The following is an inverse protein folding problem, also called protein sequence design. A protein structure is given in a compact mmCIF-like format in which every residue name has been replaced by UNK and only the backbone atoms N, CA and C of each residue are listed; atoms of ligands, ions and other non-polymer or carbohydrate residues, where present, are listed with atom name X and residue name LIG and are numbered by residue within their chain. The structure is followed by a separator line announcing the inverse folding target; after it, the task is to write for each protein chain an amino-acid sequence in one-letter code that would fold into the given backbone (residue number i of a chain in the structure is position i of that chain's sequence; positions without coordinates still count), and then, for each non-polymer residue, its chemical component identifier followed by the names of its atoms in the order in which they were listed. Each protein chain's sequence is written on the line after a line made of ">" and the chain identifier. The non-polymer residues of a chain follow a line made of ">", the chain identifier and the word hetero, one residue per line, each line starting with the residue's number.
data_IF_980999547168
#
_entry.id   IF_980999547168
#
_cell.length_a   1.000
_cell.length_b   1.000
_cell.length_c   1.000
_cell.angle_alpha   90.00
_cell.angle_beta   90.00
_cell.angle_gamma   90.00
#
_symmetry.space_group_name_H-M   'P 1'
#
loop_
_entity.id
_entity.type
_entity.pdbx_description
1 polymer ?
#
# COMPACT_ATOMS: atom_id res chain seq x y z
N UNK A 1 -56.02 -40.12 30.27
CA UNK A 1 -56.47 -39.53 28.94
C UNK A 1 -55.68 -39.56 27.75
N UNK A 2 -55.40 -39.71 26.74
CA UNK A 2 -55.11 -39.53 25.35
C UNK A 2 -53.19 -39.68 25.26
N UNK A 3 -52.23 -40.26 25.33
CA UNK A 3 -52.73 -40.98 23.51
C UNK A 3 -51.28 -40.62 22.70
N UNK A 4 -50.12 -41.77 22.94
CA UNK A 4 -50.22 -42.65 22.08
C UNK A 4 -48.98 -42.30 20.64
N UNK A 5 -47.68 -42.38 20.23
CA UNK A 5 -47.28 -42.86 19.55
C UNK A 5 -47.99 -44.02 18.59
N UNK A 6 -47.67 -44.29 17.12
CA UNK A 6 -47.46 -45.82 16.87
C UNK A 6 -46.01 -45.64 16.31
N UNK A 7 -45.61 -46.85 16.43
CA UNK A 7 -44.15 -47.18 15.63
C UNK A 7 -45.42 -48.17 14.61
N UNK A 8 -45.28 -48.50 13.00
CA UNK A 8 -45.30 -49.23 12.40
C UNK A 8 -44.33 -49.78 11.14
N UNK A 9 -44.25 -50.89 10.83
CA UNK A 9 -43.34 -52.25 10.15
C UNK A 9 -43.15 -51.64 9.03
N UNK A 10 -42.25 -51.72 8.35
CA UNK A 10 -41.80 -52.06 6.49
C UNK A 10 -42.55 -52.86 6.61
N UNK A 11 -42.68 -53.18 5.08
CA UNK A 11 -42.33 -54.46 4.18
C UNK A 11 -43.20 -54.02 2.74
N UNK A 12 -42.55 -54.71 1.25
CA UNK A 12 -41.74 -54.25 0.07
C UNK A 12 -42.94 -54.92 -1.23
N UNK A 13 -41.86 -53.99 -2.25
CA UNK A 13 -42.33 -53.80 -3.39
C UNK A 13 -41.91 -53.09 -4.26
N UNK A 14 -41.20 -53.78 -5.15
CA UNK A 14 -40.52 -52.73 -6.72
C UNK A 14 -41.53 -51.72 -7.54
N UNK A 15 -41.30 -51.17 -8.67
CA UNK A 15 -39.68 -51.99 -9.35
C UNK A 15 -38.97 -50.32 -9.99
N UNK A 16 -37.84 -50.52 -9.99
CA UNK A 16 -37.38 -49.11 -11.09
C UNK A 16 -37.59 -48.15 -11.60
N UNK A 17 -37.15 -47.06 -11.60
CA UNK A 17 -37.17 -46.07 -12.59
C UNK A 17 -36.39 -44.99 -12.49
N UNK A 18 -35.12 -44.81 -13.11
CA UNK A 18 -34.22 -44.06 -13.29
C UNK A 18 -34.43 -42.70 -13.48
N UNK A 19 -33.53 -41.79 -12.96
CA UNK A 19 -33.30 -40.56 -13.64
C UNK A 19 -33.01 -39.35 -12.47
N UNK A 20 -32.06 -38.76 -11.94
CA UNK A 20 -31.49 -37.23 -12.04
C UNK A 20 -31.00 -37.20 -10.94
N UNK A 21 -29.48 -37.60 -10.92
CA UNK A 21 -28.50 -36.72 -9.49
C UNK A 21 -28.56 -35.28 -9.63
N UNK A 22 -29.37 -34.74 -8.69
CA UNK A 22 -29.42 -32.71 -8.73
C UNK A 22 -27.76 -32.85 -7.98
N UNK A 23 -27.20 -32.58 -8.79
CA UNK A 23 -25.86 -31.70 -8.24
C UNK A 23 -26.31 -30.87 -7.73
N UNK A 24 -26.53 -30.49 -6.77
CA UNK A 24 -26.37 -28.93 -5.91
C UNK A 24 -25.21 -28.16 -6.85
N UNK A 25 -26.01 -27.22 -7.67
CA UNK A 25 -24.97 -26.71 -8.36
C UNK A 25 -24.14 -25.41 -7.15
N UNK A 26 -22.75 -25.31 -6.81
CA UNK A 26 -22.41 -24.26 -6.07
C UNK A 26 -22.06 -23.62 -7.15
N UNK A 27 -22.26 -22.17 -6.87
CA UNK A 27 -21.86 -21.11 -7.93
C UNK A 27 -20.05 -20.76 -7.67
N UNK A 28 -19.51 -20.81 -8.97
CA UNK A 28 -18.37 -20.86 -8.72
C UNK A 28 -18.28 -19.18 -8.35
N UNK A 29 -17.31 -18.82 -7.00
CA UNK A 29 -16.77 -17.73 -6.91
C UNK A 29 -15.82 -17.52 -7.86
N UNK A 30 -16.53 -16.32 -8.29
CA UNK A 30 -15.56 -15.36 -9.41
C UNK A 30 -14.13 -15.34 -9.26
N UNK A 31 -13.15 -16.37 -9.71
CA UNK A 31 -11.61 -16.36 -9.96
C UNK A 31 -11.65 -13.79 -9.75
N UNK A 32 -10.52 -14.25 -8.72
CA UNK A 32 -10.03 -13.05 -8.78
C UNK A 32 -9.38 -12.52 -9.74
N UNK A 33 -9.67 -11.50 -10.43
CA UNK A 33 -8.89 -11.00 -11.59
C UNK A 33 -7.32 -11.04 -11.39
N UNK A 34 -6.66 -11.34 -12.60
CA UNK A 34 -5.04 -11.83 -12.42
C UNK A 34 -4.45 -10.22 -13.01
N UNK A 35 -3.65 -10.29 -12.10
CA UNK A 35 -3.16 -8.71 -11.85
C UNK A 35 -2.72 -7.99 -13.23
N UNK A 36 -2.82 -8.90 -14.38
CA UNK A 36 -2.77 -8.42 -15.75
C UNK A 36 -3.98 -7.95 -16.31
N UNK A 37 -5.23 -7.73 -15.80
CA UNK A 37 -6.33 -7.65 -16.43
C UNK A 37 -7.52 -6.68 -16.15
N UNK A 38 -6.81 -5.44 -14.77
CA UNK A 38 -7.50 -4.51 -14.66
C UNK A 38 -6.17 -3.00 -15.78
N UNK A 39 -6.79 -3.21 -16.43
CA UNK A 39 -6.85 -1.72 -17.35
C UNK A 39 -6.53 -0.43 -16.59
N UNK A 40 -5.44 0.12 -16.64
CA UNK A 40 -5.49 1.35 -15.46
C UNK A 40 -6.56 2.48 -16.04
N UNK A 41 -7.48 2.39 -17.09
CA UNK A 41 -8.32 3.06 -17.46
C UNK A 41 -9.54 2.54 -16.77
N UNK A 42 -9.41 3.05 -15.36
CA UNK A 42 -10.86 3.08 -14.98
C UNK A 42 -12.20 4.05 -15.61
N UNK A 43 -13.38 3.07 -16.11
CA UNK A 43 -14.03 3.99 -16.74
C UNK A 43 -14.89 4.19 -15.90
N UNK A 44 -14.95 5.45 -15.51
CA UNK A 44 -15.96 6.08 -14.29
C UNK A 44 -15.46 7.53 -13.55
N UNK A 45 -14.12 8.17 -13.32
CA UNK A 45 -13.96 9.36 -12.74
C UNK A 45 -12.23 9.21 -13.17
N UNK A 46 -11.91 10.30 -14.10
CA UNK A 46 -11.53 11.06 -14.03
C UNK A 46 -11.36 12.11 -14.87
N UNK A 47 -12.40 13.02 -16.10
CA UNK A 47 -12.18 14.54 -16.79
C UNK A 47 -12.54 15.18 -15.24
N UNK A 48 -12.00 16.30 -15.13
CA UNK A 48 -12.34 17.70 -14.04
C UNK A 48 -12.24 17.67 -12.65
N UNK A 49 -12.54 18.81 -11.89
CA UNK A 49 -12.28 18.92 -10.43
C UNK A 49 -13.93 18.00 -9.75
N UNK A 50 -14.48 17.96 -10.25
CA UNK A 50 -16.10 17.15 -9.77
C UNK A 50 -15.51 15.88 -9.32
N UNK A 51 -15.23 15.27 -10.39
CA UNK A 51 -14.51 13.87 -10.58
C UNK A 51 -13.74 13.60 -9.46
N UNK A 52 -12.72 14.72 -9.36
CA UNK A 52 -11.87 14.15 -8.42
C UNK A 52 -11.45 14.76 -7.02
N UNK A 53 -12.24 14.98 -6.63
CA UNK A 53 -13.22 15.10 -5.43
C UNK A 53 -14.09 14.28 -5.24
N UNK A 54 -14.91 13.35 -5.70
CA UNK A 54 -15.43 12.21 -5.58
C UNK A 54 -14.35 11.18 -5.71
N UNK A 55 -13.91 10.78 -6.48
CA UNK A 55 -12.99 9.78 -5.99
C UNK A 55 -12.35 9.92 -4.49
N UNK A 56 -11.56 11.01 -4.26
CA UNK A 56 -10.73 11.03 -3.47
C UNK A 56 -12.02 10.90 -2.15
N UNK A 57 -13.47 11.00 -2.36
CA UNK A 57 -14.44 11.12 -1.23
C UNK A 57 -14.56 9.41 -1.04
N UNK A 58 -14.71 8.76 -2.26
CA UNK A 58 -14.69 7.40 -2.09
C UNK A 58 -13.07 6.83 -2.12
N UNK A 59 -11.92 6.98 -1.55
CA UNK A 59 -10.86 6.47 -1.29
C UNK A 59 -11.24 6.65 0.21
N UNK A 60 -11.93 7.76 0.68
CA UNK A 60 -11.98 8.27 2.44
C UNK A 60 -12.90 7.64 3.03
N UNK A 61 -13.95 6.89 2.42
CA UNK A 61 -14.87 5.76 2.71
C UNK A 61 -14.37 4.70 2.66
N UNK A 62 -13.30 4.33 1.97
CA UNK A 62 -12.47 3.12 1.87
C UNK A 62 -12.42 2.84 3.32
N UNK A 63 -11.19 3.56 3.55
CA UNK A 63 -10.48 3.96 4.74
C UNK A 63 -10.96 3.85 5.99
N UNK A 64 -12.37 4.50 6.02
CA UNK A 64 -13.16 4.53 6.88
C UNK A 64 -13.95 2.88 7.61
N UNK A 65 -14.46 1.97 5.89
CA UNK A 65 -14.96 1.05 6.02
C UNK A 65 -14.51 0.34 6.77
N UNK A 66 -12.65 0.34 6.14
CA UNK A 66 -12.31 -0.85 6.08
C UNK A 66 -11.40 -0.54 8.35
N UNK A 67 -11.16 0.14 8.44
CA UNK A 67 -11.31 1.23 10.00
C UNK A 67 -12.29 0.86 10.74
N UNK A 68 -13.62 1.02 10.30
CA UNK A 68 -15.33 0.29 11.53
C UNK A 68 -14.80 -1.32 11.54
N UNK A 69 -14.15 -2.27 10.32
CA UNK A 69 -14.36 -2.90 10.10
C UNK A 69 -13.15 -3.84 11.35
N UNK A 70 -12.14 -3.07 11.44
CA UNK A 70 -10.91 -3.52 12.28
C UNK A 70 -11.00 -3.43 13.54
N UNK A 71 -11.65 -1.49 13.60
CA UNK A 71 -12.12 -1.66 15.19
C UNK A 71 -12.36 -2.59 16.02
N UNK A 72 -13.54 -3.11 15.29
CA UNK A 72 -14.26 -4.39 16.31
C UNK A 72 -13.54 -5.19 16.96
N UNK A 73 -12.47 -5.84 15.73
CA UNK A 73 -11.44 -6.87 15.86
C UNK A 73 -10.52 -6.08 16.77
N UNK A 74 -10.57 -4.87 17.27
CA UNK A 74 -9.12 -4.20 17.99
C UNK A 74 -7.98 -4.56 17.20
N UNK A 75 -7.58 -4.24 15.57
CA UNK A 75 -7.25 -4.26 15.18
C UNK A 75 -6.74 -3.02 14.46
N UNK A 76 -5.39 -2.24 14.90
CA UNK A 76 -4.92 -0.39 14.63
C UNK A 76 -4.66 -0.95 13.03
N UNK A 77 -4.99 0.35 12.18
CA UNK A 77 -5.10 0.50 11.27
C UNK A 77 -4.40 2.01 10.86
N UNK A 78 -3.73 1.50 9.97
CA UNK A 78 -2.36 3.12 9.57
C UNK A 78 -2.71 3.25 8.60
N UNK A 79 -3.60 4.52 7.54
CA UNK A 79 -3.96 5.04 5.94
C UNK A 79 -2.26 5.50 5.70
N UNK A 80 -1.70 4.92 4.39
CA UNK A 80 -0.83 5.33 4.14
C UNK A 80 -0.92 6.33 2.47
N UNK A 81 0.39 6.98 2.44
CA UNK A 81 0.68 6.57 1.25
C UNK A 81 -0.47 8.28 0.28
N UNK A 82 -1.47 8.14 -0.55
CA UNK A 82 -1.66 9.13 -1.34
C UNK A 82 -2.88 9.44 -0.53
N UNK A 83 -3.78 8.44 -0.16
CA UNK A 83 -5.28 8.62 0.84
C UNK A 83 -4.84 9.22 2.12
N UNK A 84 -3.50 9.16 2.71
CA UNK A 84 -2.77 9.64 3.86
C UNK A 84 -2.89 11.24 3.63
N UNK A 85 -1.98 11.16 2.53
CA UNK A 85 -1.70 12.40 2.52
C UNK A 85 -2.35 13.79 2.16
N UNK A 86 -3.72 13.47 1.39
CA UNK A 86 -4.41 13.45 0.78
C UNK A 86 -5.49 14.10 1.96
N UNK A 87 -6.01 13.39 2.86
CA UNK A 87 -6.71 13.97 3.93
C UNK A 87 -5.78 14.85 4.99
N UNK A 88 -4.52 14.84 4.17
CA UNK A 88 -4.01 15.75 5.88
C UNK A 88 -2.91 16.59 5.59
N UNK A 89 -2.43 17.24 4.21
CA UNK A 89 -1.61 18.09 3.79
C UNK A 89 -2.53 19.07 2.41
N UNK A 90 -3.51 18.18 2.05
CA UNK A 90 -3.66 18.72 0.54
C UNK A 90 -5.28 19.73 1.17
N UNK A 91 -5.34 20.98 1.03
CA UNK A 91 -7.20 21.50 1.31
C UNK A 91 -7.95 21.32 0.58
N UNK A 92 -7.86 21.47 -0.78
CA UNK A 92 -8.93 20.60 -1.98
C UNK A 92 -8.71 19.36 -2.66
N UNK A 93 -9.71 18.72 -2.16
CA UNK A 93 -10.61 17.48 -2.32
C UNK A 93 -9.94 17.20 -3.81
N UNK A 94 -9.26 16.09 -3.97
CA UNK A 94 -9.24 15.26 -4.94
C UNK A 94 -7.38 16.60 -5.86
N UNK A 95 -7.09 17.31 -4.97
CA UNK A 95 -5.82 17.87 -5.60
C UNK A 95 -4.34 16.79 -5.31
N UNK A 96 -4.90 15.72 -4.13
CA UNK A 96 -3.80 14.84 -4.51
C UNK A 96 -4.83 13.58 -4.70
N UNK A 97 -4.31 12.84 -6.26
CA UNK A 97 -5.27 11.93 -6.27
C UNK A 97 -4.09 10.57 -6.07
N UNK A 98 -5.14 9.08 -5.19
CA UNK A 98 -4.50 8.23 -5.53
C UNK A 98 -5.12 7.19 -5.91
N UNK A 99 -4.32 6.23 -6.58
CA UNK A 99 -4.93 5.34 -7.84
C UNK A 99 -5.53 3.73 -6.87
N UNK A 100 -5.67 3.72 -5.74
CA UNK A 100 -5.69 3.29 -5.12
C UNK A 100 -5.99 3.37 -3.24
N UNK A 101 -5.95 2.14 -2.50
CA UNK A 101 -6.07 2.84 -0.79
C UNK A 101 -4.72 1.90 -0.71
N UNK A 102 -4.07 2.33 0.10
CA UNK A 102 -2.98 1.78 0.84
C UNK A 102 -3.13 1.73 2.34
N UNK A 103 -3.17 0.56 3.30
CA UNK A 103 -3.87 0.61 4.66
C UNK A 103 -2.09 -0.11 5.23
N UNK A 104 -1.92 -0.19 6.24
CA UNK A 104 -0.86 -0.76 7.11
C UNK A 104 -1.32 -1.46 8.33
N UNK A 105 -1.39 -2.47 8.93
CA UNK A 105 -1.60 -3.11 10.03
C UNK A 105 -0.10 -3.82 10.76
N UNK A 106 -0.48 -3.98 11.78
CA UNK A 106 0.73 -4.28 12.70
C UNK A 106 0.65 -6.08 12.24
N UNK A 107 2.34 -6.43 11.98
CA UNK A 107 2.14 -7.32 11.15
C UNK A 107 2.01 -8.83 11.21
N UNK A 108 2.24 -8.56 13.22
CA UNK A 108 1.76 -9.75 13.65
C UNK A 108 0.30 -10.18 13.67
N UNK A 109 -1.18 -9.14 13.19
CA UNK A 109 -2.35 -9.06 13.14
C UNK A 109 -2.56 -9.20 11.97
N UNK A 110 -1.60 -8.90 10.83
CA UNK A 110 -1.74 -9.24 9.61
C UNK A 110 -3.29 -10.33 9.29
N UNK A 111 -2.76 -11.39 9.17
CA UNK A 111 -3.63 -12.84 8.97
C UNK A 111 -5.05 -12.40 9.72
N UNK A 112 -5.60 -11.63 10.78
CA UNK A 112 -6.49 -11.61 11.43
C UNK A 112 -6.86 -10.52 11.07
N UNK A 113 -6.72 -9.40 10.34
CA UNK A 113 -7.24 -8.40 9.54
C UNK A 113 -7.61 -8.62 8.22
N UNK A 114 -7.07 -9.06 7.78
CA UNK A 114 -7.51 -10.18 6.66
C UNK A 114 -8.74 -10.91 6.83
N UNK A 115 -8.81 -11.77 7.27
CA UNK A 115 -9.88 -12.83 7.98
C UNK A 115 -11.10 -11.45 8.33
N UNK A 116 -10.72 -10.88 9.18
CA UNK A 116 -11.64 -9.82 9.64
C UNK A 116 -12.41 -9.02 8.27
N UNK A 117 -11.84 -8.73 7.55
CA UNK A 117 -12.03 -7.41 6.37
C UNK A 117 -12.72 -8.83 5.43
N UNK A 118 -12.68 -9.92 5.03
CA UNK A 118 -12.92 -11.03 4.34
C UNK A 118 -14.41 -11.51 5.07
N UNK A 119 -14.80 -11.86 6.15
CA UNK A 119 -15.75 -11.72 7.06
C UNK A 119 -17.06 -10.47 7.05
N UNK A 120 -15.66 -9.07 6.48
CA UNK A 120 -16.80 -8.08 5.81
C UNK A 120 -17.53 -8.00 4.42
N UNK A 121 -17.14 -8.90 3.87
CA UNK A 121 -17.56 -9.27 2.24
C UNK A 121 -16.51 -8.77 1.41
N UNK A 122 -15.28 -8.33 1.80
CA UNK A 122 -14.05 -8.12 1.10
C UNK A 122 -13.93 -9.17 0.44
N UNK A 123 -13.58 -9.01 -0.85
CA UNK A 123 -12.27 -9.98 -1.61
C UNK A 123 -11.34 -9.80 -1.71
N UNK A 124 -10.53 -10.64 -1.66
CA UNK A 124 -9.39 -10.56 -1.02
C UNK A 124 -8.00 -11.25 -1.76
N UNK A 125 -7.46 -11.18 -2.22
CA UNK A 125 -6.20 -11.72 -3.21
C UNK A 125 -4.58 -11.63 -2.69
N UNK A 126 -3.54 -12.27 -2.08
CA UNK A 126 -2.26 -12.18 -1.59
C UNK A 126 -1.57 -12.76 -2.86
N UNK A 127 -0.58 -11.72 -2.94
CA UNK A 127 0.15 -11.89 -4.20
C UNK A 127 1.84 -12.95 -3.50
N UNK A 128 1.55 -14.17 -4.14
CA UNK A 128 2.85 -14.41 -3.82
C UNK A 128 3.79 -14.27 -4.46
N UNK A 129 4.11 -13.64 -5.21
CA UNK A 129 5.50 -12.42 -5.31
C UNK A 129 5.73 -11.13 -4.50
N UNK A 130 5.02 -10.88 -3.92
CA UNK A 130 4.58 -9.44 -2.72
C UNK A 130 4.01 -10.07 -1.27
N UNK A 131 5.20 -11.00 -0.96
CA UNK A 131 4.42 -11.47 0.19
C UNK A 131 3.70 -10.64 1.93
N UNK A 132 4.24 -9.37 1.66
CA UNK A 132 4.00 -8.41 2.70
C UNK A 132 2.68 -7.48 2.32
N UNK A 133 1.94 -8.04 1.36
CA UNK A 133 0.62 -7.31 0.88
C UNK A 133 -0.45 -8.22 0.55
N UNK A 134 -1.84 -7.68 0.73
CA UNK A 134 -2.73 -8.63 0.00
C UNK A 134 -3.60 -7.55 -0.47
N UNK A 135 -4.05 -7.61 -1.59
CA UNK A 135 -5.16 -6.74 -2.74
C UNK A 135 -6.86 -6.75 -1.91
N UNK A 136 -7.26 -5.78 -1.29
CA UNK A 136 -8.42 -5.86 -1.51
C UNK A 136 -9.45 -5.35 -1.92
N UNK A 137 -10.73 -6.05 -2.69
CA UNK A 137 -12.04 -4.97 -3.26
C UNK A 137 -13.09 -4.95 -2.63
N UNK A 138 -13.72 -4.56 -2.81
CA UNK A 138 -15.87 -4.72 -2.51
C UNK A 138 -16.39 -4.27 -3.67
N UNK A 139 -17.64 -4.76 -3.19
CA UNK A 139 -18.25 -4.26 -4.71
C UNK A 139 -19.05 -3.17 -5.06
N UNK A 140 -19.11 -2.44 -4.21
CA UNK A 140 -19.05 -0.77 -4.31
C UNK A 140 -18.86 -0.40 -5.27
N UNK A 141 -17.19 0.21 -5.64
CA UNK A 141 -16.45 0.32 -6.08
C UNK A 141 -14.79 -0.15 -6.83
N UNK A 142 -14.87 0.04 -7.77
CA UNK A 142 -13.51 -0.51 -8.52
C UNK A 142 -12.06 -0.17 -8.18
N UNK A 143 -12.26 1.06 -6.88
CA UNK A 143 -11.64 1.11 -5.92
C UNK A 143 -10.46 0.33 -5.43
N UNK A 144 -9.25 -0.32 -5.82
CA UNK A 144 -8.65 -1.39 -5.04
C UNK A 144 -8.28 -1.17 -4.08
N UNK A 145 -8.07 -1.33 -2.82
CA UNK A 145 -7.06 -1.39 -1.54
C UNK A 145 -5.99 -2.35 -0.98
N UNK A 146 -4.90 -1.66 -0.81
CA UNK A 146 -4.01 -2.82 -0.27
C UNK A 146 -3.26 -2.94 0.61
N UNK A 147 -3.69 -3.65 1.61
CA UNK A 147 -3.46 -4.05 3.16
C UNK A 147 -1.87 -4.34 2.90
N UNK A 148 -1.19 -4.02 4.00
CA UNK A 148 0.06 -4.38 3.80
C UNK A 148 0.94 -4.61 5.51
N UNK A 149 1.69 -5.29 5.51
CA UNK A 149 2.32 -5.48 6.86
C UNK A 149 3.68 -4.88 7.14
N UNK A 150 4.19 -4.66 6.30
CA UNK A 150 5.50 -3.58 6.10
C UNK A 150 5.16 -2.62 5.15
N UNK A 151 5.87 -1.32 5.48
CA UNK A 151 5.87 -0.49 4.41
C UNK A 151 6.72 -0.71 3.14
N UNK A 152 8.13 -1.79 3.42
CA UNK A 152 8.99 -1.96 2.20
C UNK A 152 9.25 -3.19 2.32
N UNK A 153 9.56 -3.94 1.15
CA UNK A 153 10.44 -4.86 1.05
C UNK A 153 11.53 -5.32 1.86
N UNK A 154 11.75 -7.02 2.64
CA UNK A 154 12.52 -6.81 3.40
C UNK A 154 13.94 -6.25 2.81
N UNK A 155 14.67 -5.43 3.60
CA UNK A 155 16.06 -5.73 3.50
C UNK A 155 16.89 -4.19 2.19
N UNK A 156 15.26 -3.54 2.16
CA UNK A 156 14.75 -1.97 1.38
C UNK A 156 15.55 -1.29 1.80
N UNK A 157 14.42 -0.76 2.70
CA UNK A 157 15.04 0.24 3.92
C UNK A 157 14.72 -0.23 5.43
N UNK A 158 15.10 0.24 6.94
CA UNK A 158 15.09 0.61 7.64
C UNK A 158 13.38 1.57 8.52
N UNK A 159 12.62 0.70 7.90
CA UNK A 159 11.49 1.19 8.85
C UNK A 159 9.88 0.55 9.31
N UNK A 160 10.46 -0.34 10.12
CA UNK A 160 9.46 -1.47 10.61
C UNK A 160 8.10 -1.35 10.97
N UNK A 161 7.50 -1.78 10.67
CA UNK A 161 5.53 -1.16 10.77
C UNK A 161 5.52 -1.03 12.10
N UNK A 162 6.22 -1.98 13.35
CA UNK A 162 5.63 -1.88 14.79
C UNK A 162 6.33 -0.71 14.95
N UNK A 163 7.56 -0.35 14.59
CA UNK A 163 8.22 1.14 15.57
C UNK A 163 7.14 2.43 14.83
N UNK A 164 6.61 2.16 13.23
CA UNK A 164 5.99 3.67 12.95
C UNK A 164 4.27 3.03 13.88
N UNK A 165 4.29 1.88 13.93
CA UNK A 165 3.13 2.13 14.84
C UNK A 165 3.26 2.90 16.30
N UNK A 166 4.33 2.51 16.99
CA UNK A 166 4.47 2.87 18.54
C UNK A 166 4.76 4.17 18.57
N UNK A 167 5.35 5.00 17.63
CA UNK A 167 5.49 6.59 17.13
C UNK A 167 4.00 7.25 16.74
N UNK A 168 2.79 6.19 16.15
CA UNK A 168 2.04 6.94 15.53
C UNK A 168 0.97 7.05 16.64
N UNK A 169 -0.39 8.47 16.03
CA UNK A 169 -1.32 8.97 16.79
C UNK A 169 -2.65 8.34 16.78
N UNK A 170 -3.31 7.96 16.97
CA UNK A 170 -4.75 7.62 17.39
C UNK A 170 -5.51 8.90 16.77
N UNK A 171 -6.51 8.88 15.98
CA UNK A 171 -7.21 9.93 15.20
C UNK A 171 -8.26 8.93 14.83
N UNK A 172 -9.45 9.88 15.18
CA UNK A 172 -10.93 9.31 14.76
C UNK A 172 -11.58 10.72 13.47
N UNK A 173 -11.25 11.86 13.90
CA UNK A 173 -11.98 12.76 12.77
C UNK A 173 -11.16 12.73 11.45
N UNK A 174 -9.97 12.64 10.82
CA UNK A 174 -9.94 12.55 9.89
C UNK A 174 -10.40 11.49 8.60
N UNK A 175 -10.88 10.73 9.14
CA UNK A 175 -11.79 9.32 8.03
C UNK A 175 -13.03 9.03 8.80
N UNK A 176 -13.60 9.52 10.34
CA UNK A 176 -14.55 9.84 10.94
C UNK A 176 -14.60 7.93 11.63
N UNK A 177 -13.35 7.16 11.66
CA UNK A 177 -13.38 5.90 12.21
C UNK A 177 -11.90 5.94 12.69
N UNK A 178 -11.82 4.90 13.85
CA UNK A 178 -10.26 4.83 14.80
C UNK A 178 -9.09 4.04 13.46
N UNK A 179 -8.45 5.66 13.66
CA UNK A 179 -6.77 4.95 12.56
C UNK A 179 -6.00 5.53 13.45
N UNK A 180 -4.62 5.22 13.43
CA UNK A 180 -3.42 5.31 13.50
C UNK A 180 -2.69 6.16 12.63
N UNK A 181 -2.05 7.48 12.71
CA UNK A 181 -1.57 8.69 12.28
C UNK A 181 0.04 8.23 12.03
N UNK A 182 0.55 8.09 11.08
CA UNK A 182 1.50 8.18 11.58
C UNK A 182 2.89 9.15 12.06
N UNK A 183 3.58 8.98 12.86
CA UNK A 183 4.71 10.29 12.92
C UNK A 183 4.82 10.98 11.56
N UNK A 184 5.14 12.54 11.43
CA UNK A 184 5.40 13.08 10.16
C UNK A 184 6.68 12.95 10.09
N UNK A 185 7.42 12.14 10.49
CA UNK A 185 8.50 11.83 9.83
C UNK A 185 9.02 10.84 9.35
N UNK A 186 8.12 9.43 9.86
CA UNK A 186 7.82 8.29 9.28
C UNK A 186 7.25 8.66 7.87
N UNK A 187 6.09 9.56 7.75
CA UNK A 187 5.79 10.12 6.72
C UNK A 187 6.36 9.95 5.33
N UNK A 188 7.32 11.19 5.95
CA UNK A 188 8.17 11.38 5.03
C UNK A 188 9.15 10.84 4.66
N UNK A 189 9.26 9.77 5.40
CA UNK A 189 10.32 8.75 5.23
C UNK A 189 10.01 7.39 4.36
N UNK A 190 8.25 7.06 4.56
CA UNK A 190 7.69 6.35 3.36
C UNK A 190 7.39 7.24 2.21
N UNK A 191 7.10 8.28 2.07
CA UNK A 191 7.18 8.95 0.61
C UNK A 191 8.08 9.13 -0.23
N UNK A 192 9.28 9.24 0.49
CA UNK A 192 10.52 9.03 -0.05
C UNK A 192 10.95 7.47 -0.67
N UNK A 193 10.51 6.90 0.60
CA UNK A 193 10.91 5.52 -0.01
C UNK A 193 10.69 4.69 -0.89
N UNK A 194 8.97 5.04 -0.66
CA UNK A 194 8.06 4.16 -2.01
C UNK A 194 8.00 4.98 -3.36
N UNK A 195 8.68 6.16 -3.16
CA UNK A 195 8.87 7.07 -4.83
C UNK A 195 9.78 6.50 -5.12
N UNK A 196 10.99 6.15 -4.43
CA UNK A 196 12.19 5.65 -4.72
C UNK A 196 12.65 4.19 -5.64
N UNK A 197 11.89 3.54 -4.70
CA UNK A 197 11.03 1.89 -4.85
C UNK A 197 9.85 1.59 -6.15
N UNK A 198 9.41 3.00 -6.97
CA UNK A 198 8.85 2.69 -7.44
C UNK A 198 9.23 2.75 -9.32
N UNK A 199 10.57 4.10 -8.57
CA UNK A 199 11.69 4.10 -9.99
C UNK A 199 10.79 4.72 -11.02
N UNK A 200 9.86 5.72 -10.96
CA UNK A 200 8.99 6.64 -12.12
C UNK A 200 9.20 8.10 -11.74
N UNK A 201 10.06 8.87 -12.79
CA UNK A 201 10.60 10.12 -12.43
C UNK A 201 9.03 11.00 -11.88
N UNK A 202 7.44 10.91 -11.98
CA UNK A 202 6.59 11.59 -11.69
C UNK A 202 6.18 10.76 -10.46
N UNK A 203 6.94 10.03 -10.06
CA UNK A 203 6.30 9.34 -8.36
C UNK A 203 7.68 10.16 -7.28
N UNK A 204 8.83 10.48 -8.16
CA UNK A 204 9.53 11.10 -7.18
C UNK A 204 9.55 12.59 -7.43
N UNK A 205 8.74 13.57 -8.10
CA UNK A 205 8.37 14.49 -8.68
C UNK A 205 6.97 15.09 -7.26
N UNK A 206 6.18 13.62 -7.09
CA UNK A 206 4.94 13.60 -6.80
C UNK A 206 5.29 14.23 -4.71
N UNK A 207 6.03 12.89 -4.62
CA UNK A 207 6.69 12.84 -3.06
C UNK A 207 7.78 14.09 -2.81
N UNK A 208 8.32 14.74 -3.98
CA UNK A 208 9.03 15.64 -3.15
C UNK A 208 7.62 17.20 -2.97
N UNK A 209 6.93 17.18 -3.79
CA UNK A 209 5.49 17.86 -3.68
C UNK A 209 5.25 17.70 -2.04
N UNK A 210 4.66 16.21 -1.96
CA UNK A 210 4.29 15.63 -0.37
C UNK A 210 5.04 15.81 0.49
N UNK A 211 6.10 15.85 0.27
CA UNK A 211 7.44 16.28 1.59
C UNK A 211 7.45 17.65 2.18
N UNK A 212 7.39 18.86 1.11
CA UNK A 212 7.28 19.85 0.94
C UNK A 212 6.02 20.45 1.81
N UNK A 213 4.85 19.96 1.30
CA UNK A 213 3.57 19.95 2.37
C UNK A 213 3.18 19.66 3.33
N UNK A 214 4.12 17.78 4.04
CA UNK A 214 4.32 17.48 5.14
C UNK A 214 4.91 18.85 5.94
N UNK A 215 6.29 19.06 5.47
CA UNK A 215 7.26 19.93 5.91
C UNK A 215 6.49 21.38 6.68
N UNK A 216 5.47 21.80 5.97
CA UNK A 216 4.78 23.02 6.32
C UNK A 216 4.25 22.59 7.56
N UNK A 217 3.14 21.70 6.72
CA UNK A 217 1.67 21.06 7.61
C UNK A 217 2.58 21.00 9.14
N UNK A 218 3.51 20.67 9.22
CA UNK A 218 4.02 19.84 10.46
C UNK A 218 4.81 20.36 11.07
N UNK A 219 5.09 21.70 9.88
CA UNK A 219 6.41 22.34 11.11
C UNK A 219 7.51 21.29 11.48
N UNK A 220 7.75 20.64 10.17
CA UNK A 220 9.18 20.10 10.17
C UNK A 220 10.26 20.38 10.14
N UNK A 221 11.70 20.20 11.62
CA UNK A 221 12.57 20.81 10.97
C UNK A 221 13.61 19.36 10.10
N UNK A 222 14.44 20.77 9.48
CA UNK A 222 15.47 19.40 8.16
C UNK A 222 16.30 19.11 8.96
N UNK A 223 17.17 19.21 9.74
CA UNK A 223 17.99 18.53 10.72
C UNK A 223 17.51 17.07 11.11
N UNK A 224 16.29 17.24 12.02
CA UNK A 224 15.59 16.22 12.36
C UNK A 224 15.00 15.35 11.04
N UNK A 225 14.71 15.69 9.95
CA UNK A 225 14.05 14.95 9.20
C UNK A 225 15.34 14.26 8.87
N UNK A 226 16.55 15.16 7.75
CA UNK A 226 17.78 14.28 7.52
C UNK A 226 18.11 12.86 8.42
N UNK A 227 18.43 13.47 9.91
CA UNK A 227 19.12 12.21 10.77
C UNK A 227 18.11 11.40 10.85
N UNK A 228 16.83 11.32 10.40
CA UNK A 228 15.63 10.49 10.76
C UNK A 228 15.37 9.08 9.08
N UNK A 229 15.82 10.63 8.23
CA UNK A 229 15.77 9.64 7.24
C UNK A 229 17.34 8.74 6.69
N UNK A 230 18.57 9.40 7.29
CA UNK A 230 19.74 8.89 7.38
C UNK A 230 19.56 7.39 8.39
N UNK A 231 18.89 7.12 9.23
CA UNK A 231 18.46 6.33 10.67
C UNK A 231 17.91 4.83 9.34
N UNK A 232 17.16 5.52 8.99
CA UNK A 232 15.81 4.79 8.02
C UNK A 232 16.42 4.52 6.54
N UNK A 233 18.13 4.46 6.56
CA UNK A 233 18.55 3.93 5.36
C UNK A 233 18.29 4.76 4.27
N UNK A 234 17.84 5.79 4.19
CA UNK A 234 16.95 6.43 3.11
C UNK A 234 17.99 7.57 2.34
N UNK A 235 19.06 7.74 2.88
CA UNK A 235 20.04 9.12 2.86
C UNK A 235 20.14 9.17 1.02
N UNK A 236 20.07 7.79 0.16
CA UNK A 236 20.39 7.85 -1.13
C UNK A 236 19.42 7.78 -1.88
N UNK A 237 18.01 7.14 -1.52
CA UNK A 237 16.75 7.46 -1.79
C UNK A 237 16.53 8.93 -1.63
N UNK A 238 16.57 9.45 -0.74
CA UNK A 238 16.68 10.82 -0.59
C UNK A 238 17.03 11.68 -1.64
N UNK A 239 18.13 11.71 -1.82
CA UNK A 239 18.98 11.81 -3.06
C UNK A 239 18.37 11.74 -4.08
N UNK A 240 17.78 10.62 -4.52
CA UNK A 240 16.80 10.48 -5.76
C UNK A 240 15.58 10.69 -5.80
N UNK A 241 14.95 11.09 -4.85
CA UNK A 241 13.81 11.81 -4.66
C UNK A 241 13.78 13.50 -4.53
N UNK A 242 14.18 14.16 -3.81
CA UNK A 242 14.41 15.52 -3.41
C UNK A 242 15.79 16.41 -4.06
N UNK A 243 16.86 15.13 -5.01
CA UNK A 243 17.75 16.15 -5.14
C UNK A 243 17.58 16.78 -6.72
N UNK A 244 18.65 17.24 -7.44
CA UNK A 244 18.26 18.06 -8.61
C UNK A 244 17.60 17.68 -9.87
N UNK A 245 16.39 18.71 -10.04
CA UNK A 245 16.11 18.47 -11.04
C UNK A 245 14.32 17.70 -10.39
N UNK A 246 13.95 17.69 -8.80
CA UNK A 246 12.83 17.26 -8.89
C UNK A 246 12.31 18.61 -8.56
N UNK A 247 11.08 18.35 -8.59
CA UNK A 247 10.08 19.90 -7.90
C UNK A 247 10.14 20.04 -6.15
N UNK A 248 10.96 19.64 -6.18
CA UNK A 248 11.38 20.33 -4.60
C UNK A 248 11.67 21.93 -4.13
N UNK A 249 11.29 22.01 -2.95
CA UNK A 249 11.51 23.46 -2.11
C UNK A 249 12.55 23.86 -1.63
N UNK A 250 12.64 24.70 -0.67
CA UNK A 250 13.59 25.14 0.35
C UNK A 250 13.63 24.20 1.19
N UNK A 251 12.86 23.52 1.47
CA UNK A 251 12.90 22.42 2.63
C UNK A 251 13.58 21.44 2.58
N UNK A 252 13.40 20.40 1.22
CA UNK A 252 13.88 19.68 0.25
C UNK A 252 15.29 19.96 0.23
N UNK A 253 15.92 21.18 -0.05
CA UNK A 253 17.24 21.54 0.16
C UNK A 253 17.84 21.88 1.18
N UNK A 254 17.74 22.04 1.81
CA UNK A 254 18.05 22.00 3.58
C UNK A 254 18.18 20.69 4.27
N UNK A 255 17.38 19.81 3.82
CA UNK A 255 17.18 18.09 3.90
C UNK A 255 18.33 17.81 3.22
N UNK A 256 18.63 17.33 2.26
CA UNK A 256 19.54 17.30 1.24
C UNK A 256 21.29 17.82 1.60
N UNK A 257 21.35 19.02 2.26
CA UNK A 257 22.53 19.46 3.01
C UNK A 257 22.73 19.30 4.13
N UNK A 258 21.98 18.19 5.04
CA UNK A 258 22.27 18.04 5.97
C UNK A 258 22.24 16.73 6.55
N UNK A 259 21.80 15.59 4.87
CA UNK A 259 21.86 14.16 5.38
C UNK A 259 23.60 13.90 5.59
N UNK A 260 23.76 12.70 5.61
CA UNK A 260 25.25 12.38 5.77
C UNK A 260 26.33 12.45 4.52
N UNK A 261 27.52 13.30 4.34
CA UNK A 261 28.37 12.98 3.06
C UNK A 261 28.00 11.75 2.46
N UNK A 262 27.84 11.62 1.30
CA UNK A 262 27.84 10.52 0.68
C UNK A 262 28.04 10.48 -1.21
N UNK A 263 29.30 10.82 -1.21
CA UNK A 263 29.61 11.18 -2.85
C UNK A 263 29.38 10.43 -3.96
N UNK A 264 29.26 9.18 -3.19
CA UNK A 264 28.83 8.15 -4.39
C UNK A 264 27.28 7.39 -4.48
N UNK A 265 26.85 7.57 -3.42
CA UNK A 265 25.40 7.99 -3.20
C UNK A 265 24.94 9.07 -4.28
N UNK A 266 25.75 10.58 -4.11
CA UNK A 266 25.01 11.80 -5.30
C UNK A 266 25.37 10.82 -6.75
N UNK A 267 26.58 10.61 -7.16
CA UNK A 267 26.76 9.89 -8.17
C UNK A 267 25.71 8.84 -8.46
N UNK A 268 25.19 7.92 -7.83
CA UNK A 268 24.53 6.67 -8.10
C UNK A 268 23.11 7.37 -7.86
N UNK A 269 22.52 7.81 -7.39
CA UNK A 269 21.27 9.12 -7.21
C UNK A 269 21.05 9.52 -8.37
N UNK A 270 22.26 10.15 -9.25
CA UNK A 270 22.45 10.72 -10.41
C UNK A 270 22.10 9.87 -11.90
N UNK A 271 22.71 9.00 -11.54
CA UNK A 271 22.83 7.77 -12.62
C UNK A 271 21.73 7.09 -12.67
N UNK A 272 20.66 6.77 -11.40
CA UNK A 272 19.40 6.04 -11.30
C UNK A 272 18.30 7.33 -12.16
N UNK A 273 18.25 8.11 -11.63
CA UNK A 273 17.18 9.32 -12.26
C UNK A 273 17.87 9.40 -13.62
N UNK A 274 19.03 9.34 -14.34
CA UNK A 274 18.99 9.94 -15.74
C UNK A 274 18.88 8.39 -16.49
N UNK A 275 18.94 6.72 -15.61
CA UNK A 275 18.13 5.84 -16.28
C UNK A 275 16.72 5.82 -16.20
N UNK A 276 16.52 6.49 -15.13
CA UNK A 276 14.45 6.15 -14.79
C UNK A 276 13.76 7.25 -16.06
N UNK A 277 14.74 8.33 -16.36
CA UNK A 277 14.09 8.79 -17.53
C UNK A 277 13.68 8.89 -19.01
N UNK A 278 14.98 7.37 -19.15
CA UNK A 278 15.06 6.87 -20.42
C UNK A 278 14.63 5.04 -20.85
N UNK A 279 14.42 4.85 -19.41
CA UNK A 279 13.93 3.26 -19.62
C UNK A 279 12.81 3.16 -19.12
N UNK A 280 11.70 2.01 -19.65
CA UNK A 280 10.94 1.49 -18.89
C UNK A 280 11.02 0.89 -17.65
N UNK A 281 9.94 1.43 -16.57
CA UNK A 281 9.79 1.10 -15.17
C UNK A 281 10.04 0.00 -14.99
N UNK A 282 9.14 -0.73 -15.91
CA UNK A 282 8.73 -2.62 -15.93
C UNK A 282 9.62 -3.19 -16.17
N UNK A 283 11.24 -2.30 -17.23
CA UNK A 283 12.54 -2.98 -18.01
C UNK A 283 13.41 -3.35 -16.81
N UNK A 284 13.90 -4.63 -16.77
CA UNK A 284 15.00 -5.12 -16.06
C UNK A 284 16.23 -3.82 -15.56
N UNK A 285 15.93 -2.59 -16.41
CA UNK A 285 17.27 -1.31 -16.01
C UNK A 285 16.25 -0.85 -15.26
N UNK A 286 14.75 -0.77 -15.67
CA UNK A 286 14.11 0.19 -14.61
C UNK A 286 13.84 -0.78 -13.40
N UNK A 287 14.16 -1.84 -12.70
CA UNK A 287 13.87 -2.51 -11.53
C UNK A 287 15.45 -2.30 -11.02
N UNK A 288 16.72 -2.11 -12.07
CA UNK A 288 17.79 -1.66 -11.77
C UNK A 288 18.23 -0.63 -11.17
N UNK A 289 17.84 0.62 -11.93
CA UNK A 289 17.44 1.44 -11.24
C UNK A 289 17.36 2.24 -9.84
N UNK A 290 16.08 0.98 -9.15
CA UNK A 290 15.55 1.24 -8.12
C UNK A 290 16.81 0.42 -6.81
N UNK A 291 17.35 -0.53 -7.81
CA UNK A 291 18.10 -1.42 -6.51
C UNK A 291 19.74 -0.21 -6.40
N UNK A 292 20.00 0.97 -7.50
CA UNK A 292 21.08 2.12 -6.80
C UNK A 292 20.57 2.61 -5.95
N UNK A 293 19.33 2.64 -5.16
CA UNK A 293 18.79 3.57 -4.13
C UNK A 293 18.63 3.18 -2.99
N UNK A 294 19.29 2.07 -3.13
CA UNK A 294 19.26 0.95 -1.25
C UNK A 294 20.43 1.75 -0.70
N UNK A 295 20.63 1.67 0.44
CA UNK A 295 21.68 2.37 1.46
C UNK A 295 22.86 1.78 1.17
N UNK A 296 23.12 0.65 0.58
CA UNK A 296 24.22 -0.24 0.01
C UNK A 296 24.34 -0.88 -0.54
N UNK A 297 25.41 -1.07 -1.83
CA UNK A 297 25.55 -2.31 -2.75
C UNK A 297 25.09 -3.48 -2.19
N UNK A 298 25.81 -3.87 -1.04
CA UNK A 298 25.52 -5.29 -0.61
C UNK A 298 23.91 -5.44 -0.88
N UNK A 299 23.19 -4.68 0.24
CA UNK A 299 22.16 -4.72 0.28
C UNK A 299 20.76 -4.46 -0.74
N UNK A 300 21.64 -4.05 -1.78
CA UNK A 300 21.21 -4.17 -3.51
C UNK A 300 21.39 -5.06 -4.31
N UNK A 301 22.09 -5.42 -3.91
CA UNK A 301 22.57 -7.26 -4.08
C UNK A 301 22.01 -8.37 -3.66
N UNK A 302 21.79 -8.57 -2.33
CA UNK A 302 20.90 -9.13 -1.65
C UNK A 302 19.96 -9.17 -2.18
N UNK A 303 18.82 -8.06 -2.35
CA UNK A 303 17.68 -7.74 -2.64
C UNK A 303 17.32 -8.20 -4.13
N UNK A 304 18.47 -8.38 -5.20
CA UNK A 304 18.30 -8.89 -6.09
C UNK A 304 18.57 -10.39 -6.27
N UNK A 305 19.21 -10.87 -5.55
CA UNK A 305 19.50 -12.33 -5.58
C UNK A 305 18.07 -12.67 -4.92
N UNK A 306 17.26 -12.36 -3.88
CA UNK A 306 16.13 -12.79 -3.64
C UNK A 306 14.79 -12.49 -4.55
N UNK A 307 14.79 -11.34 -5.53
CA UNK A 307 13.83 -11.49 -6.40
C UNK A 307 14.22 -12.16 -7.91
N UNK A 308 15.24 -12.94 -8.28
CA UNK A 308 15.79 -14.00 -8.85
C UNK A 308 15.47 -14.87 -8.78
N UNK A 309 15.90 -15.43 -7.28
CA UNK A 309 15.62 -16.87 -6.78
C UNK A 309 13.80 -17.14 -6.32
N UNK A 310 13.30 -15.94 -5.86
CA UNK A 310 12.21 -16.08 -5.46
C UNK A 310 11.09 -16.56 -7.14
N UNK A 311 11.57 -16.06 -8.14
CA UNK A 311 11.37 -16.13 -9.48
C UNK A 311 11.55 -17.48 -9.45
N UNK A 312 11.78 -18.25 -9.46
CA UNK A 312 12.26 -19.77 -9.80
C UNK A 312 11.39 -21.00 -8.56
N UNK A 313 10.64 -20.31 -7.49
CA UNK A 313 10.19 -21.18 -6.84
C UNK A 313 8.97 -21.57 -6.28
N UNK A 314 8.07 -20.70 -7.65
CA UNK A 314 6.69 -20.53 -7.80
C UNK A 314 6.00 -20.78 -9.12
#
# INVERSE_FOLDING_TARGET
>A
MTGACPVFRARPGGPAGAHGTRRTGSMPVPEPPSRRQVDPAVPGLLPGAAGRAAHALVCRALVRQAAEVLAVAHIPLMPLKGVLLAGWVYDVPGERIGTDVDLLVPPALFEAALDALRRAGYAAASNPSCPYEATLWTSWTPVATDLHRSLFAPGRYRLPAEAVFARGRPDRDRYGAPVVLPDPLDAVAHAVGHAASDHMPETADRAARDVERLAMRCRLDPARTAAHLDTCGLGRATRYVLGPGARGGAFAREVLARLRPDPVGDLLAGAARALASRVDPGSLWGRGAGLLTNDSLARSAALAARVAFGRRTG
#
